data_IF_335960210030
#
_entry.id   IF_335960210030
#
_cell.length_a   1.000
_cell.length_b   1.000
_cell.length_c   1.000
_cell.angle_alpha   90.00
_cell.angle_beta   90.00
_cell.angle_gamma   90.00
#
_symmetry.space_group_name_H-M   'P 1'
#
loop_
_entity.id
_entity.type
_entity.pdbx_description
1 polymer ?
#
# COMPACT_ATOMS: atom_id res chain seq x y z
N UNK A 1 35.19 -18.96 36.03
CA UNK A 1 34.10 -18.37 35.32
C UNK A 1 34.26 -18.09 34.14
N UNK A 2 33.84 -18.98 33.06
CA UNK A 2 33.95 -19.25 31.99
C UNK A 2 33.34 -17.75 30.82
N UNK A 3 34.74 -17.65 29.71
CA UNK A 3 34.51 -16.40 28.52
C UNK A 3 33.80 -17.43 27.65
N UNK A 4 32.18 -17.09 27.43
CA UNK A 4 31.49 -17.66 26.24
C UNK A 4 31.93 -16.68 24.94
N UNK A 5 32.54 -17.34 24.28
CA UNK A 5 33.05 -16.72 22.77
C UNK A 5 31.72 -17.19 21.24
N UNK A 6 30.91 -16.42 20.96
CA UNK A 6 29.96 -16.39 20.57
C UNK A 6 30.65 -16.10 18.92
N UNK A 7 30.83 -17.63 18.99
CA UNK A 7 31.02 -17.53 16.92
C UNK A 7 29.95 -17.24 16.28
N UNK A 8 29.86 -16.22 15.58
CA UNK A 8 28.97 -15.73 14.27
C UNK A 8 29.55 -16.27 13.21
N UNK A 9 28.12 -17.32 13.43
CA UNK A 9 28.17 -18.66 11.99
C UNK A 9 27.70 -17.56 10.76
N UNK A 10 28.67 -17.40 9.84
CA UNK A 10 28.80 -16.49 8.99
C UNK A 10 27.99 -17.70 7.94
N UNK A 11 26.67 -18.26 7.68
CA UNK A 11 26.58 -18.95 6.78
C UNK A 11 26.12 -18.19 5.46
N UNK A 12 27.00 -18.65 4.73
CA UNK A 12 27.20 -18.42 3.03
C UNK A 12 25.96 -18.91 2.46
N UNK A 13 24.73 -18.31 2.62
CA UNK A 13 23.75 -18.84 1.79
C UNK A 13 24.32 -18.91 0.15
N UNK A 14 24.51 -20.09 -0.48
CA UNK A 14 24.80 -19.97 -2.18
C UNK A 14 23.43 -19.51 -2.37
N UNK A 15 23.80 -18.56 -3.65
CA UNK A 15 22.04 -18.43 -4.40
C UNK A 15 21.65 -19.36 -4.89
N UNK A 16 20.46 -19.87 -4.74
CA UNK A 16 19.86 -20.93 -4.89
C UNK A 16 19.20 -20.71 -6.50
N UNK A 17 19.49 -21.91 -7.36
CA UNK A 17 20.09 -21.83 -8.87
C UNK A 17 18.40 -21.27 -9.22
N UNK A 18 18.51 -20.64 -10.02
CA UNK A 18 17.69 -19.73 -10.72
C UNK A 18 16.68 -20.42 -11.46
N UNK A 19 15.59 -20.58 -11.97
CA UNK A 19 14.42 -21.41 -12.51
C UNK A 19 14.76 -20.98 -13.97
N UNK A 20 14.71 -21.98 -14.81
CA UNK A 20 14.59 -21.42 -16.40
C UNK A 20 13.55 -20.50 -16.74
N UNK A 21 12.89 -20.32 -16.47
CA UNK A 21 11.15 -18.98 -16.42
C UNK A 21 10.58 -18.99 -15.37
N UNK A 22 10.02 -17.96 -14.87
CA UNK A 22 9.07 -17.70 -13.75
C UNK A 22 8.24 -16.59 -14.23
N UNK A 23 6.69 -16.61 -13.79
CA UNK A 23 5.64 -15.59 -14.26
C UNK A 23 4.71 -15.34 -13.26
N UNK A 24 4.42 -13.94 -12.56
CA UNK A 24 3.82 -14.18 -11.47
C UNK A 24 2.90 -12.77 -11.82
N UNK A 25 1.43 -13.56 -11.75
CA UNK A 25 0.04 -12.80 -11.95
C UNK A 25 -0.27 -11.60 -11.27
N UNK A 26 0.24 -10.56 -12.00
CA UNK A 26 0.13 -9.65 -11.19
C UNK A 26 -1.02 -9.00 -11.82
N UNK A 27 -1.76 -8.03 -11.00
CA UNK A 27 -3.10 -7.01 -10.84
C UNK A 27 -2.16 -5.54 -12.05
N UNK A 28 -2.81 -5.81 -13.23
CA UNK A 28 -2.65 -4.77 -14.01
C UNK A 28 -3.32 -3.43 -13.93
N UNK A 29 -2.92 -2.14 -14.40
CA UNK A 29 -3.67 -0.78 -14.67
C UNK A 29 -2.65 0.03 -15.63
N UNK A 30 -3.33 1.00 -15.85
CA UNK A 30 -2.43 1.75 -16.94
C UNK A 30 -2.41 3.19 -16.16
N UNK A 31 -1.65 4.35 -16.22
CA UNK A 31 -1.62 5.38 -15.86
C UNK A 31 -2.12 5.90 -16.61
N UNK A 32 -3.44 5.95 -17.55
CA UNK A 32 -4.97 6.97 -18.01
C UNK A 32 -5.81 5.98 -17.97
N UNK A 33 -6.02 5.69 -16.89
CA UNK A 33 -7.51 4.94 -16.98
C UNK A 33 -8.64 5.59 -17.14
N UNK A 34 -8.77 6.83 -17.89
CA UNK A 34 -10.11 7.46 -18.43
C UNK A 34 -9.54 7.42 -20.30
N UNK A 35 -8.28 7.12 -20.24
CA UNK A 35 -7.80 7.54 -21.63
C UNK A 35 -7.27 8.84 -21.94
N UNK A 36 -7.70 9.96 -21.07
CA UNK A 36 -7.35 11.21 -21.75
C UNK A 36 -5.93 11.53 -20.66
N UNK A 37 -4.89 11.85 -21.97
CA UNK A 37 -3.15 12.18 -21.53
C UNK A 37 -3.12 13.93 -21.37
N UNK A 38 -3.55 14.29 -19.82
CA UNK A 38 -3.35 15.36 -19.05
C UNK A 38 -2.97 15.20 -17.64
N UNK A 39 -2.33 15.93 -17.22
CA UNK A 39 -2.11 15.95 -15.98
C UNK A 39 -2.69 16.15 -14.48
N UNK A 40 -2.56 15.27 -13.52
CA UNK A 40 -1.01 14.65 -13.95
C UNK A 40 -0.87 12.73 -14.59
N UNK A 41 -2.18 12.86 -14.89
CA UNK A 41 -1.72 10.85 -15.61
C UNK A 41 -1.16 10.86 -16.76
N UNK A 42 -0.28 12.38 -17.44
CA UNK A 42 0.92 12.33 -18.02
C UNK A 42 1.93 11.47 -17.85
N UNK A 43 2.28 12.00 -16.31
CA UNK A 43 3.92 11.50 -16.02
C UNK A 43 3.40 10.75 -14.73
N UNK A 44 2.29 10.05 -14.13
CA UNK A 44 1.82 8.70 -13.36
C UNK A 44 2.37 7.40 -13.68
N UNK A 45 3.45 7.65 -14.05
CA UNK A 45 4.12 5.53 -14.30
C UNK A 45 4.51 5.15 -13.13
N UNK A 46 5.29 6.03 -12.12
CA UNK A 46 5.69 5.67 -10.90
C UNK A 46 4.24 4.99 -9.87
N UNK A 47 3.51 5.78 -9.87
CA UNK A 47 2.03 5.53 -9.08
C UNK A 47 1.66 4.63 -9.41
N UNK A 48 1.40 4.14 -10.75
CA UNK A 48 0.92 3.17 -11.42
C UNK A 48 1.14 1.95 -11.00
N UNK A 49 2.66 2.12 -10.86
CA UNK A 49 3.90 0.58 -10.87
C UNK A 49 3.48 0.48 -9.89
N UNK A 50 3.55 1.65 -8.67
CA UNK A 50 3.84 1.31 -7.17
C UNK A 50 2.33 0.79 -6.62
N UNK A 51 1.04 1.04 -7.26
CA UNK A 51 -0.11 0.66 -7.52
C UNK A 51 -0.44 -0.90 -7.57
N UNK A 52 0.40 -1.18 -8.99
CA UNK A 52 0.31 -2.95 -9.11
C UNK A 52 0.92 -3.47 -8.31
N UNK A 53 2.04 -2.84 -7.79
CA UNK A 53 3.09 -4.11 -6.97
C UNK A 53 2.56 -4.18 -5.43
N UNK A 54 1.89 -2.63 -4.98
CA UNK A 54 0.98 -3.26 -3.88
C UNK A 54 -0.70 -4.26 -4.10
N UNK A 55 -1.05 -3.93 -4.77
CA UNK A 55 -1.87 -5.11 -5.35
C UNK A 55 -1.75 -6.29 -5.45
N UNK A 56 -0.13 -6.63 -6.09
CA UNK A 56 0.22 -8.42 -5.90
C UNK A 56 0.67 -8.31 -4.50
N UNK A 57 1.42 -7.50 -3.18
CA UNK A 57 1.54 -8.10 -2.15
C UNK A 57 0.43 -8.05 -1.13
N UNK A 58 -1.10 -7.43 -1.87
CA UNK A 58 -2.04 -7.10 -0.81
C UNK A 58 -2.91 -8.53 -1.51
N UNK A 59 -3.05 -8.89 -2.19
CA UNK A 59 -4.05 -10.21 -2.77
C UNK A 59 -5.17 -9.25 -3.80
N UNK A 60 -4.95 -8.25 -3.96
CA UNK A 60 -6.02 -7.52 -4.25
C UNK A 60 -6.08 -6.90 -5.91
N UNK A 61 -7.18 -6.44 -6.12
CA UNK A 61 -6.99 -5.99 -7.74
C UNK A 61 -7.40 -4.65 -8.06
N UNK A 62 -7.66 -4.30 -8.89
CA UNK A 62 -8.28 -2.81 -9.37
C UNK A 62 -9.28 -2.90 -9.85
N UNK A 63 -10.32 -2.36 -8.65
CA UNK A 63 -11.98 -2.36 -9.21
C UNK A 63 -12.43 -1.97 -10.11
N UNK A 64 -12.45 -0.76 -10.76
CA UNK A 64 -12.50 -0.20 -11.49
C UNK A 64 -11.74 1.47 -11.80
N UNK A 65 -12.39 1.96 -13.06
CA UNK A 65 -11.33 3.13 -13.48
C UNK A 65 -11.86 4.11 -12.59
N UNK A 66 -12.47 4.44 -11.94
CA UNK A 66 -12.72 5.68 -10.45
C UNK A 66 -11.99 5.51 -9.86
N UNK A 67 -11.98 4.23 -8.56
CA UNK A 67 -11.09 3.79 -8.05
C UNK A 67 -10.07 4.10 -8.43
N UNK A 68 -9.56 3.53 -9.29
CA UNK A 68 -8.03 3.49 -9.74
C UNK A 68 -7.54 4.80 -10.60
N UNK A 69 -8.52 6.25 -10.60
CA UNK A 69 -8.01 7.50 -11.22
C UNK A 69 -7.86 7.92 -9.20
N UNK A 70 -8.82 7.32 -8.77
CA UNK A 70 -8.65 8.12 -6.94
C UNK A 70 -7.30 7.62 -6.36
N UNK A 71 -6.78 6.69 -6.48
CA UNK A 71 -5.78 5.51 -6.22
C UNK A 71 -4.59 6.56 -6.59
N UNK A 72 -4.66 6.91 -7.95
CA UNK A 72 -3.40 7.09 -8.54
C UNK A 72 -3.29 8.75 -7.83
N UNK A 73 -4.23 9.28 -8.07
CA UNK A 73 -4.77 11.01 -7.55
C UNK A 73 -3.64 11.16 -5.93
N UNK A 74 -4.29 10.02 -5.06
CA UNK A 74 -4.17 10.32 -3.95
C UNK A 74 -2.25 9.68 -3.62
N UNK A 75 -1.86 9.51 -4.33
CA UNK A 75 0.13 8.98 -4.82
C UNK A 75 0.33 10.32 -4.76
N UNK A 76 -0.25 11.08 -6.42
CA UNK A 76 -0.09 12.64 -6.59
C UNK A 76 0.19 13.06 -5.44
N UNK A 77 -1.19 13.17 -4.76
CA UNK A 77 -1.11 14.49 -3.75
C UNK A 77 -0.72 14.23 -2.48
N UNK A 78 0.18 12.80 -2.21
CA UNK A 78 1.12 12.40 -1.03
C UNK A 78 2.58 12.93 -1.67
N UNK A 79 3.00 12.70 -2.78
CA UNK A 79 4.22 12.91 -3.43
C UNK A 79 4.50 14.81 -3.50
N UNK A 80 3.68 15.12 -3.46
CA UNK A 80 3.54 16.86 -3.86
C UNK A 80 3.59 17.13 -2.60
N UNK A 81 2.91 16.64 -1.53
CA UNK A 81 3.13 16.92 0.02
C UNK A 81 4.07 16.45 0.69
N UNK A 82 5.11 15.54 0.29
CA UNK A 82 6.05 14.99 0.83
C UNK A 82 7.86 15.93 0.59
N UNK A 83 7.31 15.79 -0.97
CA UNK A 83 8.76 16.30 -1.68
C UNK A 83 8.54 17.75 -2.39
N UNK A 84 6.95 18.25 -2.16
CA UNK A 84 6.87 19.48 -2.86
C UNK A 84 6.83 19.22 -4.43
N UNK A 85 6.81 18.42 -5.32
CA UNK A 85 7.14 18.37 -6.73
C UNK A 85 6.45 17.07 -7.23
N UNK A 86 5.63 16.78 -7.81
CA UNK A 86 5.46 15.27 -8.64
C UNK A 86 6.32 15.38 -9.65
N UNK A 87 7.66 15.56 -10.17
CA UNK A 87 7.62 15.92 -11.68
C UNK A 87 8.89 15.05 -11.56
N UNK A 88 9.27 13.72 -12.18
CA UNK A 88 10.28 12.84 -12.32
C UNK A 88 10.99 12.72 -11.20
N UNK A 89 10.35 11.61 -10.05
CA UNK A 89 11.00 11.00 -8.63
C UNK A 89 12.25 10.30 -9.28
N UNK A 90 13.28 10.32 -8.82
CA UNK A 90 14.48 9.68 -8.57
C UNK A 90 14.18 8.36 -8.26
N UNK A 91 15.14 7.48 -8.08
CA UNK A 91 14.84 5.95 -7.59
C UNK A 91 14.76 5.90 -6.03
N UNK A 92 15.54 6.86 -5.39
CA UNK A 92 15.77 6.94 -4.06
C UNK A 92 14.91 7.27 -3.35
N UNK A 93 13.83 8.66 -4.58
CA UNK A 93 12.82 8.88 -3.98
C UNK A 93 11.18 8.09 -3.76
N UNK A 94 11.42 7.26 -4.70
CA UNK A 94 10.40 6.00 -5.04
C UNK A 94 10.99 4.90 -4.13
N UNK A 95 11.75 4.72 -3.41
CA UNK A 95 12.28 3.79 -2.32
C UNK A 95 11.62 4.26 -0.94
N UNK A 96 12.32 5.87 -0.88
CA UNK A 96 11.40 6.41 0.42
C UNK A 96 10.18 6.23 0.67
N UNK A 97 9.31 6.07 -0.46
CA UNK A 97 7.46 6.61 -0.85
C UNK A 97 7.19 5.18 -0.46
N UNK A 98 7.63 4.23 -0.67
CA UNK A 98 7.51 2.82 -0.40
C UNK A 98 7.91 2.36 0.74
N UNK A 99 8.64 2.56 1.45
CA UNK A 99 9.48 2.15 2.37
C UNK A 99 8.55 2.93 3.95
N UNK A 100 8.11 4.28 3.65
CA UNK A 100 7.01 5.35 4.48
C UNK A 100 5.94 4.83 4.40
N UNK A 101 5.13 4.63 3.44
CA UNK A 101 3.50 5.00 2.87
C UNK A 101 3.02 3.75 2.54
N UNK A 102 3.65 2.80 2.36
CA UNK A 102 3.06 1.27 2.01
C UNK A 102 3.57 -0.16 3.29
N UNK A 103 2.81 -1.26 2.72
CA UNK A 103 3.02 -2.40 3.84
C UNK A 103 3.71 -2.71 3.50
N UNK A 104 4.72 -2.70 2.50
CA UNK A 104 5.93 -3.64 1.82
C UNK A 104 7.27 -2.64 1.73
N UNK A 105 8.53 -2.96 1.49
CA UNK A 105 9.44 -2.40 1.84
C UNK A 105 10.56 -2.50 0.32
N UNK A 106 11.01 -1.23 -0.43
CA UNK A 106 11.94 -1.90 -1.26
C UNK A 106 13.46 -0.86 -0.98
N UNK A 107 14.43 -2.07 -1.46
CA UNK A 107 16.05 -1.16 -1.61
C UNK A 107 16.06 -0.54 -3.28
N UNK A 108 16.98 0.17 -3.16
CA UNK A 108 18.38 0.52 -4.93
C UNK A 108 18.97 -0.57 -4.27
N UNK A 109 18.83 -0.89 -5.89
CA UNK A 109 19.69 -2.10 -6.17
C UNK A 109 20.94 -0.89 -7.22
N UNK A 110 22.03 -0.90 -7.10
CA UNK A 110 23.38 -0.28 -8.06
C UNK A 110 23.75 -1.55 -8.91
N UNK A 111 23.99 -1.48 -10.06
CA UNK A 111 24.22 -2.11 -11.41
C UNK A 111 23.48 -3.50 -11.05
N UNK A 112 22.02 -3.71 -11.45
CA UNK A 112 21.67 -5.16 -11.78
C UNK A 112 21.86 -5.95 -12.15
N UNK A 113 22.33 -7.25 -12.13
CA UNK A 113 22.62 -8.58 -12.86
C UNK A 113 21.45 -8.74 -13.31
N UNK A 114 21.04 -9.38 -14.43
CA UNK A 114 20.11 -10.54 -14.70
C UNK A 114 20.04 -11.77 -13.74
N UNK A 115 20.69 -12.03 -13.06
CA UNK A 115 20.77 -13.59 -12.22
C UNK A 115 19.98 -12.59 -10.48
N UNK A 116 20.07 -11.53 -10.22
CA UNK A 116 20.01 -11.02 -9.59
C UNK A 116 17.76 -10.59 -9.47
N UNK A 117 17.76 -10.01 -10.67
CA UNK A 117 16.66 -10.16 -10.85
C UNK A 117 15.79 -11.37 -10.88
N UNK A 118 16.06 -12.57 -11.81
CA UNK A 118 15.51 -13.70 -11.86
C UNK A 118 15.45 -13.66 -10.33
N UNK A 119 16.26 -14.02 -8.96
CA UNK A 119 16.12 -14.48 -8.04
C UNK A 119 15.21 -14.06 -7.01
N UNK A 120 14.35 -11.99 -7.68
CA UNK A 120 13.83 -11.34 -6.99
C UNK A 120 12.49 -12.22 -7.05
N UNK A 121 12.28 -12.26 -8.32
CA UNK A 121 10.70 -13.11 -9.41
C UNK A 121 10.75 -14.41 -9.21
N UNK A 122 11.84 -15.66 -8.34
CA UNK A 122 11.47 -16.86 -8.16
C UNK A 122 11.58 -16.92 -7.06
N UNK A 123 11.52 -15.58 -5.78
CA UNK A 123 10.91 -15.27 -4.61
C UNK A 123 10.20 -14.75 -4.37
N UNK A 124 8.91 -14.70 -5.66
CA UNK A 124 7.49 -13.90 -5.80
C UNK A 124 8.09 -12.51 -5.25
N UNK A 125 8.78 -11.69 -5.89
CA UNK A 125 9.18 -10.31 -5.50
C UNK A 125 9.52 -9.62 -6.96
N UNK A 126 8.82 -8.24 -7.06
CA UNK A 126 8.28 -7.90 -7.93
C UNK A 126 9.80 -6.69 -8.05
N UNK A 127 10.28 -6.38 -9.53
CA UNK A 127 11.40 -5.44 -9.45
C UNK A 127 10.52 -4.14 -10.26
N UNK A 128 11.12 -3.48 -9.78
CA UNK A 128 10.71 -1.73 -10.44
C UNK A 128 12.13 -1.72 -11.58
N UNK A 129 12.04 -1.07 -12.56
CA UNK A 129 12.62 -0.98 -13.72
C UNK A 129 12.40 0.80 -13.69
N UNK A 130 13.44 2.29 -13.24
CA UNK A 130 13.46 3.16 -13.97
C UNK A 130 14.02 2.87 -15.43
N UNK A 131 13.55 3.94 -16.53
CA UNK A 131 14.34 3.39 -17.63
C UNK A 131 14.17 4.82 -18.66
N UNK A 132 14.83 4.56 -19.66
CA UNK A 132 14.85 5.35 -20.76
C UNK A 132 13.47 5.16 -21.86
N UNK A 133 12.84 5.34 -21.70
CA UNK A 133 11.10 4.99 -22.74
C UNK A 133 12.32 5.14 -24.20
N UNK A 134 12.45 6.11 -24.51
CA UNK A 134 13.14 6.10 -25.83
C UNK A 134 13.92 5.07 -26.36
N UNK A 135 14.65 4.02 -25.35
CA UNK A 135 15.33 3.20 -25.93
C UNK A 135 14.43 1.63 -25.54
N UNK A 136 13.41 1.77 -25.23
CA UNK A 136 12.39 0.67 -25.01
C UNK A 136 11.62 0.52 -26.76
N UNK A 137 12.01 -0.98 -27.35
CA UNK A 137 10.70 -1.18 -28.34
C UNK A 137 9.47 -0.97 -28.35
N UNK A 138 8.85 -0.37 -27.32
CA UNK A 138 7.60 -0.72 -27.94
C UNK A 138 6.49 0.17 -28.58
N UNK A 139 6.29 -0.47 -29.67
CA UNK A 139 5.47 0.37 -30.86
C UNK A 139 4.24 0.86 -30.35
N UNK A 140 3.63 0.77 -29.13
CA UNK A 140 2.37 1.22 -28.78
C UNK A 140 2.50 2.69 -27.99
N UNK A 141 4.23 2.95 -27.52
CA UNK A 141 4.44 4.07 -27.42
C UNK A 141 4.29 5.64 -28.52
N UNK A 142 4.10 6.62 -28.25
CA UNK A 142 3.84 7.84 -28.85
C UNK A 142 5.72 8.39 -29.35
N UNK A 143 5.81 8.35 -30.44
CA UNK A 143 7.38 8.53 -31.26
C UNK A 143 7.61 10.04 -30.09
N UNK A 144 8.49 9.92 -29.62
CA UNK A 144 9.59 9.75 -29.61
C UNK A 144 10.02 8.45 -28.33
N UNK A 145 8.64 8.40 -27.93
CA UNK A 145 8.59 7.48 -26.56
C UNK A 145 8.99 8.52 -25.22
N UNK A 146 8.64 8.44 -23.89
CA UNK A 146 8.96 9.29 -22.78
C UNK A 146 10.88 8.92 -22.43
N UNK A 147 11.27 10.26 -22.42
CA UNK A 147 12.01 10.31 -21.65
C UNK A 147 13.16 9.40 -20.42
N UNK A 148 11.75 9.42 -19.86
CA UNK A 148 12.26 8.28 -18.19
C UNK A 148 10.80 7.78 -18.05
N UNK A 149 10.79 6.13 -17.61
CA UNK A 149 9.71 5.33 -17.56
C UNK A 149 9.96 4.94 -16.58
N UNK A 150 8.69 4.31 -15.84
CA UNK A 150 9.21 2.92 -14.84
C UNK A 150 8.22 1.76 -15.24
N UNK A 151 8.52 0.70 -15.61
CA UNK A 151 7.97 -0.29 -15.92
C UNK A 151 7.93 -1.82 -14.84
N UNK A 152 7.19 -2.63 -14.38
CA UNK A 152 7.37 -3.50 -13.58
C UNK A 152 7.92 -5.06 -14.18
N UNK A 153 8.99 -5.29 -13.24
CA UNK A 153 9.48 -6.72 -13.78
C UNK A 153 7.83 -8.13 -13.40
N UNK A 154 7.66 -8.95 -14.21
CA UNK A 154 6.50 -9.76 -13.61
C UNK A 154 7.06 -11.14 -13.66
N UNK A 155 8.29 -11.19 -14.52
CA UNK A 155 8.64 -12.89 -14.88
C UNK A 155 10.06 -12.96 -15.80
N UNK A 156 10.52 -13.84 -16.41
CA UNK A 156 11.30 -14.09 -17.58
C UNK A 156 10.85 -15.62 -17.85
N UNK A 157 12.13 -15.16 -19.13
CA UNK A 157 11.92 -16.91 -20.44
C UNK A 157 13.10 -16.91 -20.42
N UNK A 158 14.34 -18.02 -20.10
CA UNK A 158 15.75 -17.88 -20.61
C UNK A 158 15.66 -18.39 -21.90
N UNK A 159 14.64 -19.62 -22.07
CA UNK A 159 14.60 -20.23 -23.67
C UNK A 159 14.21 -18.59 -24.65
N UNK A 160 13.65 -17.72 -24.28
CA UNK A 160 13.44 -16.47 -25.15
C UNK A 160 14.51 -15.37 -25.05
N UNK A 161 15.12 -15.20 -24.08
CA UNK A 161 15.77 -14.32 -23.36
C UNK A 161 15.06 -12.91 -23.03
N UNK A 162 14.32 -13.28 -22.55
CA UNK A 162 13.03 -12.20 -22.45
C UNK A 162 12.87 -12.15 -20.98
N UNK A 163 12.44 -10.31 -20.29
CA UNK A 163 11.61 -10.07 -19.41
C UNK A 163 10.32 -10.20 -19.84
N UNK A 164 9.42 -10.73 -18.90
CA UNK A 164 8.02 -10.52 -18.88
C UNK A 164 7.79 -9.00 -18.05
N UNK A 165 6.78 -8.07 -18.40
CA UNK A 165 6.76 -6.62 -17.59
C UNK A 165 5.12 -6.38 -17.68
N UNK A 166 5.02 -5.78 -16.62
CA UNK A 166 3.94 -4.34 -16.77
C UNK A 166 4.31 -3.30 -16.80
N UNK A 167 3.61 -2.52 -18.31
CA UNK A 167 3.77 -1.51 -18.56
C UNK A 167 2.85 -0.02 -18.51
N UNK A 168 3.07 0.52 -17.50
CA UNK A 168 1.48 1.23 -17.11
C UNK A 168 1.21 2.62 -18.01
N UNK A 169 2.21 2.64 -19.35
CA UNK A 169 1.96 3.65 -20.19
C UNK A 169 0.82 3.22 -21.64
N UNK A 170 0.85 1.83 -21.45
CA UNK A 170 -0.24 1.60 -22.86
C UNK A 170 -0.78 0.77 -21.89
N UNK A 171 -2.29 0.08 -22.49
CA UNK A 171 -3.37 -0.32 -22.39
C UNK A 171 -3.00 -2.23 -22.97
N UNK A 172 -1.56 -2.15 -24.08
CA UNK A 172 -1.04 -3.24 -24.09
C UNK A 172 0.17 -3.81 -22.88
N UNK A 173 0.33 -2.51 -22.10
CA UNK A 173 1.46 -2.90 -21.75
C UNK A 173 0.93 -4.46 -20.41
N UNK A 174 0.02 -4.86 -20.28
CA UNK A 174 -0.05 -6.17 -19.24
C UNK A 174 1.15 -7.48 -20.15
N UNK A 175 1.91 -7.77 -19.29
CA UNK A 175 2.57 -8.85 -19.72
C UNK A 175 3.63 -8.74 -20.87
N UNK A 176 3.66 -7.39 -21.26
CA UNK A 176 4.76 -7.02 -22.35
C UNK A 176 5.78 -7.67 -22.41
N UNK A 177 6.51 -7.81 -23.16
CA UNK A 177 7.91 -8.50 -23.30
C UNK A 177 9.23 -7.65 -24.21
N UNK A 178 10.31 -8.02 -22.94
CA UNK A 178 11.34 -6.74 -23.63
C UNK A 178 12.35 -8.13 -23.60
N UNK A 179 12.99 -8.12 -24.65
CA UNK A 179 14.68 -8.48 -24.73
C UNK A 179 15.22 -8.25 -23.09
N UNK A 180 15.86 -9.64 -22.90
CA UNK A 180 17.21 -8.65 -21.29
C UNK A 180 17.71 -7.90 -21.51
N UNK A 181 18.82 -8.03 -22.75
CA UNK A 181 19.85 -6.75 -23.11
C UNK A 181 19.05 -5.52 -23.68
N UNK A 182 17.91 -5.87 -23.99
CA UNK A 182 17.24 -4.25 -24.31
C UNK A 182 16.99 -3.62 -23.10
N UNK A 183 15.91 -4.42 -22.29
CA UNK A 183 15.53 -3.75 -20.86
C UNK A 183 16.93 -3.37 -20.04
N UNK A 184 17.95 -3.87 -20.21
CA UNK A 184 19.05 -3.66 -19.09
C UNK A 184 19.82 -3.03 -19.46
N UNK A 185 19.93 -2.28 -20.90
CA UNK A 185 20.63 -1.11 -21.64
C UNK A 185 19.73 0.08 -21.50
N UNK A 186 18.53 -0.22 -21.38
CA UNK A 186 17.67 1.01 -21.03
C UNK A 186 17.34 1.35 -19.59
N UNK A 187 17.63 0.63 -18.64
CA UNK A 187 17.78 0.80 -17.38
C UNK A 187 18.74 2.43 -16.86
N UNK A 188 18.25 2.78 -16.21
CA UNK A 188 18.63 4.24 -16.41
C UNK A 188 17.70 4.95 -15.08
N UNK A 189 18.92 5.61 -14.05
CA UNK A 189 18.37 6.09 -12.63
C UNK A 189 18.11 8.32 -13.72
N UNK A 190 17.01 8.32 -13.21
CA UNK A 190 16.37 9.85 -13.52
C UNK A 190 17.07 10.55 -12.45
N UNK A 191 18.13 11.79 -12.55
CA UNK A 191 18.87 12.52 -12.03
C UNK A 191 18.93 13.76 -12.48
N UNK A 192 18.33 14.65 -12.54
CA UNK A 192 18.09 16.18 -12.66
C UNK A 192 19.47 16.55 -12.73
N UNK A 193 20.04 17.45 -13.76
CA UNK A 193 21.20 17.80 -13.78
C UNK A 193 22.24 17.39 -13.46
N UNK A 194 22.70 15.67 -13.90
CA UNK A 194 23.46 15.34 -13.56
C UNK A 194 24.06 14.94 -15.96
N UNK A 195 25.10 15.58 -15.70
CA UNK A 195 25.70 15.24 -17.20
C UNK A 195 26.51 14.00 -17.15
N UNK A 196 26.96 12.96 -17.47
CA UNK A 196 27.13 11.86 -17.54
C UNK A 196 26.45 10.20 -17.89
N UNK A 197 27.71 9.33 -17.47
CA UNK A 197 26.74 7.91 -17.59
C UNK A 197 26.06 8.00 -16.41
N UNK A 198 24.66 7.48 -16.83
CA UNK A 198 23.59 7.49 -15.86
C UNK A 198 24.07 5.92 -14.76
N UNK A 199 23.91 6.06 -13.84
CA UNK A 199 23.97 4.66 -12.81
C UNK A 199 22.71 4.27 -13.16
N UNK A 200 22.96 2.26 -13.66
CA UNK A 200 22.24 0.73 -14.00
C UNK A 200 21.49 1.38 -12.69
N UNK A 201 20.34 1.36 -12.12
CA UNK A 201 19.59 0.83 -10.66
C UNK A 201 18.25 0.58 -10.90
N UNK A 202 17.92 -0.68 -9.84
CA UNK A 202 16.51 -0.57 -10.35
C UNK A 202 16.14 -0.84 -8.53
N UNK A 203 15.12 -0.82 -8.44
CA UNK A 203 14.31 -1.09 -6.87
C UNK A 203 13.80 -2.46 -6.91
N UNK A 204 14.38 -3.25 -5.84
CA UNK A 204 13.87 -4.65 -5.32
C UNK A 204 13.31 -4.46 -4.50
N UNK A 205 12.08 -4.70 -4.11
CA UNK A 205 10.86 -4.92 -3.40
C UNK A 205 11.12 -6.26 -2.18
N UNK A 206 10.31 -6.13 -1.54
CA UNK A 206 10.02 -7.42 -0.61
C UNK A 206 8.22 -6.97 0.16
N UNK A 207 7.54 -8.12 0.38
CA UNK A 207 6.49 -8.26 1.06
C UNK A 207 6.65 -7.88 2.40
N UNK A 208 7.45 -8.29 3.06
CA UNK A 208 8.12 -7.93 4.71
C UNK A 208 8.45 -6.60 4.63
N UNK A 209 8.14 -5.65 5.94
CA UNK A 209 8.37 -4.33 6.31
C UNK A 209 9.50 -4.40 7.66
N UNK A 210 10.32 -5.28 7.70
CA UNK A 210 10.87 -5.32 8.53
C UNK A 210 11.96 -4.75 9.05
N UNK A 211 12.09 -4.01 8.36
CA UNK A 211 13.59 -3.03 7.93
C UNK A 211 12.67 -1.51 8.62
N UNK A 212 11.55 -1.42 8.35
CA UNK A 212 10.59 0.04 8.39
C UNK A 212 9.85 0.01 9.36
N UNK A 213 9.63 -1.26 10.17
CA UNK A 213 8.90 -1.78 10.91
C UNK A 213 8.41 -0.45 11.95
N UNK A 214 9.20 -0.17 12.82
CA UNK A 214 9.38 0.86 13.63
C UNK A 214 9.35 2.06 13.13
N UNK A 215 8.83 2.44 11.79
CA UNK A 215 8.74 3.59 11.30
C UNK A 215 7.02 4.49 11.77
N UNK A 216 7.36 5.86 12.21
CA UNK A 216 5.95 5.93 11.96
C UNK A 216 5.92 7.60 11.24
N UNK A 217 5.79 7.45 10.16
CA UNK A 217 5.73 8.15 8.88
C UNK A 217 4.52 10.11 8.50
N UNK A 218 3.72 9.69 9.60
CA UNK A 218 2.94 10.59 9.46
C UNK A 218 3.24 11.32 11.19
N UNK A 219 3.92 10.78 12.05
CA UNK A 219 4.37 11.20 13.30
C UNK A 219 3.18 11.39 13.99
N UNK A 220 2.50 10.13 14.26
CA UNK A 220 0.95 10.14 14.77
C UNK A 220 0.88 9.30 16.22
N UNK A 221 2.35 8.71 16.40
CA UNK A 221 2.62 7.95 17.52
C UNK A 221 2.08 6.68 17.36
N UNK A 222 1.91 6.23 16.02
CA UNK A 222 1.49 4.59 15.72
C UNK A 222 2.69 4.06 15.05
N UNK A 223 3.55 2.62 15.39
CA UNK A 223 4.58 2.50 14.43
C UNK A 223 3.88 2.01 13.21
N UNK A 224 4.26 2.04 11.75
CA UNK A 224 4.07 1.19 10.59
C UNK A 224 3.97 -0.19 11.03
N UNK A 225 4.11 -1.08 11.87
CA UNK A 225 3.94 -2.35 12.03
C UNK A 225 2.55 -2.61 12.81
N UNK A 226 2.34 -1.93 14.06
CA UNK A 226 1.23 -1.27 14.77
C UNK A 226 -0.18 -0.86 13.34
N UNK A 227 0.10 0.09 12.38
CA UNK A 227 -0.87 0.57 11.48
C UNK A 227 -1.18 -0.53 10.67
N UNK A 228 -0.02 -1.32 10.15
CA UNK A 228 -0.32 -2.35 9.15
C UNK A 228 -1.53 -3.18 9.87
N UNK A 229 -1.11 -4.05 11.20
CA UNK A 229 -2.30 -4.93 12.29
C UNK A 229 -3.15 -3.99 12.44
N UNK A 230 -3.53 -3.09 12.33
CA UNK A 230 -4.86 -2.47 12.92
C UNK A 230 -5.61 -1.93 11.38
N UNK A 231 -5.10 -1.97 10.69
CA UNK A 231 -5.54 -1.18 8.94
C UNK A 231 -5.53 -0.34 9.16
N UNK A 232 -5.28 0.54 9.77
CA UNK A 232 -4.71 2.49 9.98
C UNK A 232 -3.92 2.68 9.03
N UNK A 233 -4.10 4.12 8.79
CA UNK A 233 -3.78 4.58 7.31
C UNK A 233 -1.94 4.85 7.53
N UNK A 234 -1.15 4.56 7.01
CA UNK A 234 0.34 4.71 7.11
C UNK A 234 1.12 6.49 6.48
N UNK A 235 -0.09 7.02 5.80
CA UNK A 235 -0.10 8.47 5.22
C UNK A 235 -0.82 9.59 6.33
N UNK A 236 -2.37 9.38 7.16
CA UNK A 236 -2.75 9.58 7.54
C UNK A 236 -2.93 9.70 9.30
N UNK A 237 -2.25 10.75 9.84
CA UNK A 237 -2.20 10.42 11.00
C UNK A 237 -3.27 10.53 11.84
N UNK A 238 -4.68 10.83 10.91
CA UNK A 238 -6.30 10.34 11.80
C UNK A 238 -6.42 9.25 10.04
N UNK A 239 -6.89 8.52 10.64
CA UNK A 239 -7.60 7.61 9.51
C UNK A 239 -8.82 7.51 9.23
N UNK A 240 -9.81 7.39 10.14
CA UNK A 240 -11.10 8.27 10.10
C UNK A 240 -11.60 9.36 10.04
N UNK A 241 -10.63 10.45 10.03
CA UNK A 241 -10.86 12.08 10.26
C UNK A 241 -11.51 12.35 11.07
N UNK A 242 -12.04 11.63 12.67
CA UNK A 242 -12.42 12.29 13.32
C UNK A 242 -12.31 13.40 14.27
N UNK A 243 -11.17 13.67 14.03
CA UNK A 243 -10.35 14.95 14.98
C UNK A 243 -9.21 14.64 15.97
N UNK A 244 -8.77 12.77 15.81
CA UNK A 244 -8.29 11.87 16.84
C UNK A 244 -7.19 11.51 16.14
N UNK A 245 -5.73 11.61 16.56
CA UNK A 245 -5.12 11.00 15.60
C UNK A 245 -4.79 9.54 15.99
N UNK A 246 -4.35 8.19 14.96
CA UNK A 246 -4.76 7.00 15.45
C UNK A 246 -3.89 6.95 16.81
N UNK A 247 -2.94 6.80 16.86
CA UNK A 247 -1.66 6.56 17.68
C UNK A 247 -2.28 7.14 19.30
N UNK A 248 -3.11 8.10 19.21
CA UNK A 248 -3.59 8.29 20.42
C UNK A 248 -4.32 7.88 20.65
N UNK A 249 -5.75 7.85 20.48
CA UNK A 249 -6.83 7.11 19.69
C UNK A 249 -6.48 5.41 20.55
N UNK A 250 -5.83 4.71 20.05
CA UNK A 250 -4.97 3.54 20.12
C UNK A 250 -4.54 3.07 21.33
N UNK A 251 -3.50 4.64 22.12
CA UNK A 251 -3.21 4.78 23.42
C UNK A 251 -4.02 5.26 24.62
N UNK A 252 -5.46 5.62 24.13
CA UNK A 252 -6.69 5.60 24.85
C UNK A 252 -7.51 4.79 24.74
N UNK A 253 -7.39 3.30 23.98
CA UNK A 253 -8.45 2.46 24.29
C UNK A 253 -9.12 2.42 22.95
N UNK A 254 -9.56 3.79 22.27
CA UNK A 254 -10.39 3.96 21.25
C UNK A 254 -9.59 2.61 19.81
N UNK A 255 -10.98 2.97 18.62
CA UNK A 255 -10.61 2.17 17.31
C UNK A 255 -10.61 3.40 16.18
N UNK A 256 -9.11 3.44 15.72
CA UNK A 256 -9.16 4.53 15.04
C UNK A 256 -9.44 3.92 13.47
N UNK A 257 -10.60 3.18 13.92
CA UNK A 257 -10.76 3.24 12.08
C UNK A 257 -12.64 3.70 11.98
N UNK A 258 -12.70 4.11 13.40
CA UNK A 258 -14.49 4.31 13.70
C UNK A 258 -14.76 5.28 14.09
N UNK A 259 -14.97 7.02 13.78
CA UNK A 259 -15.26 8.07 13.73
C UNK A 259 -15.95 8.31 14.92
N UNK A 260 -15.66 7.96 15.91
CA UNK A 260 -16.57 8.05 17.51
C UNK A 260 -17.33 9.50 17.56
N UNK A 261 -16.13 10.01 17.98
CA UNK A 261 -16.38 12.01 17.81
C UNK A 261 -17.58 12.15 17.25
N UNK A 262 -17.55 11.89 15.98
CA UNK A 262 -19.16 12.29 14.84
C UNK A 262 -20.26 11.99 15.25
N UNK A 263 -20.26 10.96 15.90
CA UNK A 263 -21.34 9.97 16.18
C UNK A 263 -22.21 10.92 17.05
N UNK A 264 -23.72 11.01 16.68
CA UNK A 264 -25.15 11.99 17.21
C UNK A 264 -25.71 10.72 17.62
N UNK A 265 -25.99 11.19 19.20
CA UNK A 265 -26.81 10.67 20.16
C UNK A 265 -28.73 11.29 19.66
N UNK A 266 -29.34 10.28 19.88
CA UNK A 266 -29.12 8.99 20.94
C UNK A 266 -28.52 8.43 19.76
N UNK A 267 -28.33 6.73 19.77
CA UNK A 267 -27.75 5.77 19.33
C UNK A 267 -27.67 4.46 19.88
N UNK A 268 -27.71 3.47 18.86
CA UNK A 268 -27.30 2.36 19.24
C UNK A 268 -26.21 1.68 19.32
N UNK A 269 -25.54 1.09 20.01
CA UNK A 269 -24.09 0.83 20.31
C UNK A 269 -23.64 -0.16 21.06
N UNK A 270 -22.51 -1.09 20.21
CA UNK A 270 -21.94 -2.49 20.78
C UNK A 270 -20.26 -2.27 20.88
N UNK A 271 -19.78 -2.70 21.39
CA UNK A 271 -18.38 -3.30 21.76
C UNK A 271 -18.23 -3.94 20.76
N UNK A 272 -17.09 -3.88 19.85
CA UNK A 272 -16.13 -4.81 19.21
C UNK A 272 -16.04 -6.26 19.69
N UNK A 273 -16.71 -7.08 18.98
CA UNK A 273 -16.53 -8.36 19.45
C UNK A 273 -16.99 -8.42 20.54
N UNK A 274 -17.90 -7.63 21.01
CA UNK A 274 -19.31 -8.52 22.20
C UNK A 274 -20.12 -8.18 21.42
N UNK A 275 -21.72 -9.33 22.20
CA UNK A 275 -22.45 -9.61 21.66
C UNK A 275 -23.64 -8.57 22.15
N UNK A 276 -23.31 -7.59 23.11
CA UNK A 276 -24.21 -6.26 23.62
C UNK A 276 -24.81 -5.35 23.69
N UNK A 277 -25.95 -5.21 23.33
CA UNK A 277 -26.63 -3.92 22.39
C UNK A 277 -26.71 -2.58 23.37
N UNK A 278 -26.19 -1.45 23.03
CA UNK A 278 -26.80 -0.24 24.52
C UNK A 278 -27.58 0.70 23.62
N UNK A 279 -28.35 0.73 24.03
CA UNK A 279 -28.92 2.62 23.71
C UNK A 279 -28.25 3.52 24.50
N UNK A 280 -27.66 4.41 24.09
CA UNK A 280 -27.03 5.24 24.68
C UNK A 280 -27.94 6.75 24.03
N UNK A 281 -28.19 7.58 25.70
CA UNK A 281 -29.02 8.41 25.89
C UNK A 281 -29.05 9.53 26.83
N UNK A 282 -28.59 10.69 26.70
CA UNK A 282 -28.36 11.60 28.11
C UNK A 282 -26.74 11.25 29.05
N UNK A 283 -25.94 10.80 28.21
CA UNK A 283 -24.68 10.41 28.56
C UNK A 283 -24.60 8.55 29.29
N UNK A 284 -25.83 8.52 29.19
CA UNK A 284 -26.28 6.93 29.52
C UNK A 284 -26.13 5.51 28.59
N UNK A 285 -25.96 4.25 29.38
CA UNK A 285 -26.14 3.31 28.31
C UNK A 285 -27.05 2.21 28.97
N UNK A 286 -27.85 2.27 28.22
CA UNK A 286 -29.24 1.14 28.87
C UNK A 286 -29.05 -0.26 28.03
N UNK A 287 -28.57 -1.34 28.76
CA UNK A 287 -29.27 -2.59 27.91
C UNK A 287 -29.95 -2.78 27.51
N UNK A 288 -29.85 -3.30 25.68
CA UNK A 288 -30.93 -3.34 24.90
C UNK A 288 -31.09 -5.59 25.41
N UNK A 289 -31.96 -6.12 26.51
CA UNK A 289 -31.44 -7.79 26.60
C UNK A 289 -32.12 -8.24 25.55
N UNK A 290 -32.90 -7.87 24.35
CA UNK A 290 -32.96 -8.72 22.92
C UNK A 290 -34.02 -7.83 21.92
N UNK A 291 -33.50 -9.01 20.60
CA UNK A 291 -34.28 -8.33 19.88
C UNK A 291 -35.48 -7.85 19.87
N UNK A 292 -36.11 -8.42 21.08
CA UNK A 292 -37.89 -8.22 21.09
C UNK A 292 -38.00 -6.57 21.56
N UNK A 293 -37.12 -5.77 21.90
CA UNK A 293 -36.80 -4.81 22.27
C UNK A 293 -37.00 -3.70 20.95
N UNK A 294 -35.41 -4.15 20.65
CA UNK A 294 -35.69 -3.81 19.60
C UNK A 294 -36.79 -3.78 18.43
N UNK A 295 -37.51 -4.62 18.24
CA UNK A 295 -39.01 -4.42 17.37
C UNK A 295 -39.75 -3.62 17.87
N UNK A 296 -39.69 -3.61 19.24
CA UNK A 296 -40.56 -3.03 19.46
C UNK A 296 -40.69 -1.34 20.04
N UNK A 297 -39.30 -1.10 19.64
CA UNK A 297 -38.95 0.75 19.28
C UNK A 297 -38.59 0.66 17.95
N UNK A 298 -38.78 0.18 17.29
CA UNK A 298 -38.56 0.13 15.72
C UNK A 298 -37.40 -0.21 14.91
N UNK A 299 -36.14 -0.10 16.19
CA UNK A 299 -34.49 -0.59 15.61
C UNK A 299 -34.39 -1.93 14.98
N UNK A 300 -33.70 -1.57 14.06
CA UNK A 300 -32.83 -3.02 13.34
C UNK A 300 -31.64 -3.15 13.93
N UNK A 301 -30.91 -4.26 13.53
CA UNK A 301 -29.45 -4.38 13.63
C UNK A 301 -28.81 -3.40 12.90
N UNK A 302 -29.38 -2.53 11.46
CA UNK A 302 -28.18 -1.88 10.99
C UNK A 302 -28.55 -0.26 11.53
N UNK A 303 -28.70 -0.41 12.78
CA UNK A 303 -28.91 0.61 13.58
C UNK A 303 -27.59 0.62 14.41
N UNK A 304 -27.20 -0.35 14.94
CA UNK A 304 -26.71 -0.75 15.57
C UNK A 304 -24.85 -0.29 14.94
N UNK A 305 -24.71 0.19 16.01
CA UNK A 305 -22.75 0.77 15.58
C UNK A 305 -21.92 0.03 16.26
N UNK A 306 -20.96 -0.17 15.46
CA UNK A 306 -19.63 -1.03 16.72
C UNK A 306 -18.83 -0.25 16.83
N UNK A 307 -18.33 0.28 18.12
CA UNK A 307 -17.62 0.95 18.86
C UNK A 307 -16.45 -0.02 20.00
N UNK A 308 -15.60 0.78 20.33
CA UNK A 308 -14.45 0.73 21.39
C UNK A 308 -15.24 0.51 22.61
N UNK A 309 -14.49 -0.49 23.05
CA UNK A 309 -14.93 -0.74 24.92
C UNK A 309 -14.68 0.94 25.11
N UNK A 310 -13.49 1.55 25.31
CA UNK A 310 -13.28 2.91 26.28
C UNK A 310 -14.66 4.06 25.61
N UNK A 311 -15.00 4.13 24.53
CA UNK A 311 -16.03 4.67 24.33
C UNK A 311 -17.35 4.54 24.91
N UNK A 312 -17.75 2.86 25.31
CA UNK A 312 -18.86 2.53 25.69
C UNK A 312 -18.79 2.96 27.56
N UNK A 313 -17.63 3.04 27.94
CA UNK A 313 -16.95 3.32 29.30
C UNK A 313 -17.30 4.91 29.47
N UNK A 314 -17.18 5.65 28.57
CA UNK A 314 -17.44 7.04 28.83
C UNK A 314 -19.36 7.46 29.18
N UNK A 315 -19.66 6.65 29.33
CA UNK A 315 -21.43 6.35 29.78
C UNK A 315 -22.21 6.05 30.75
N UNK A 316 -22.30 6.11 31.53
CA UNK A 316 -23.14 5.46 33.48
C UNK A 316 -23.90 4.31 32.49
N UNK A 317 -23.94 2.83 32.91
CA UNK A 317 -24.64 1.92 32.61
C UNK A 317 -25.78 2.25 33.91
N UNK A 318 -27.28 1.52 32.84
CA UNK A 318 -28.16 1.91 33.87
C UNK A 318 -29.14 1.06 33.85
N UNK A 319 -30.27 0.28 34.63
CA UNK A 319 -31.25 -0.60 34.66
C UNK A 319 -31.68 -0.93 32.73
N UNK A 320 -31.99 -1.97 32.63
CA UNK A 320 -32.11 -2.47 31.57
C UNK A 320 -32.93 -1.94 30.87
N UNK A 321 -33.84 -2.03 29.72
CA UNK A 321 -34.49 -1.76 29.33
C UNK A 321 -35.68 -2.32 29.35
N UNK A 322 -36.75 -2.52 29.86
CA UNK A 322 -37.74 -3.18 30.07
C UNK A 322 -38.59 -3.48 29.02
N UNK A 323 -39.20 -4.31 28.41
CA UNK A 323 -40.94 -3.94 27.53
C UNK A 323 -41.50 -4.23 28.73
N UNK A 324 -42.52 -3.13 28.84
CA UNK A 324 -44.11 -3.05 29.41
C UNK A 324 -44.16 -4.09 29.53
N UNK A 325 -44.97 -4.93 30.34
CA UNK A 325 -45.87 -6.01 30.77
C UNK A 325 -47.08 -5.75 29.31
N UNK A 326 -46.99 -6.69 28.41
CA UNK A 326 -48.27 -6.58 27.46
C UNK A 326 -50.11 -7.02 28.04
#
# INVERSE_FOLDING_TARGET
MLILSIFLIITLTRPAPVQASTFLEVPFSIQIPNGKWVQPFKDACEETSLLMVDAFYRHSGFKDKKDTIKKILSLVDLEDRVFGFSKDTNTEVMVKIINDFFPFEARVVDKPTISMIKGEIDAMRLVLVPANGRLLPNPYFRNPGPLYHVVVIVGYDDARKEFITNDPATRHGKNFRYAMDVLMRANMDWVPDLEGERSKVMIFTSPMADMTAESDADNDGLSKKDEIARGTNLYLADTDDDGFNDGKEVAAGYNPLVAETKFQKPMLARAQGELRVYWIEDGKRHYVPSPAVMKVRGWSWGDVRTVSVAFLNRFQEVEPETVPPT
#
